data_IF_899718974532
#
_entry.id   IF_899718974532
#
_cell.length_a   1.000
_cell.length_b   1.000
_cell.length_c   1.000
_cell.angle_alpha   90.00
_cell.angle_beta   90.00
_cell.angle_gamma   90.00
#
_symmetry.space_group_name_H-M   'P 1'
#
loop_
_entity.id
_entity.type
_entity.pdbx_description
1 polymer ?
#
# COMPACT_ATOMS: atom_id res chain seq x y z
N UNK A 1 -8.16 1.41 -4.75
CA UNK A 1 -8.62 2.16 -4.03
C UNK A 1 -9.69 3.17 -4.04
N UNK A 2 -8.37 4.32 -4.22
CA UNK A 2 -9.15 5.94 -4.16
C UNK A 2 -9.66 6.33 -5.40
N UNK A 3 -9.68 5.75 -6.09
CA UNK A 3 -10.47 5.46 -8.09
C UNK A 3 -11.78 4.75 -7.64
N UNK A 4 -11.97 3.84 -6.76
CA UNK A 4 -13.40 3.12 -6.69
C UNK A 4 -14.36 3.95 -6.45
N UNK A 5 -15.54 4.02 -7.55
CA UNK A 5 -16.72 4.70 -7.61
C UNK A 5 -17.32 3.74 -6.36
N UNK A 6 -17.60 3.20 -6.90
CA UNK A 6 -18.55 1.95 -5.91
C UNK A 6 -18.05 1.83 -4.15
N UNK A 7 -16.83 2.15 -3.72
CA UNK A 7 -16.22 2.14 -2.42
C UNK A 7 -17.05 3.47 -1.61
N UNK A 8 -16.80 4.23 -2.65
CA UNK A 8 -16.99 5.96 -2.62
C UNK A 8 -18.87 6.03 -1.97
N UNK A 9 -19.80 5.39 -3.27
CA UNK A 9 -20.93 5.21 -2.93
C UNK A 9 -21.73 4.22 -2.20
N UNK A 10 -21.23 2.96 -1.37
CA UNK A 10 -21.29 2.15 -0.33
C UNK A 10 -21.15 2.93 0.91
N UNK A 11 -19.92 3.48 1.16
CA UNK A 11 -19.86 3.97 2.05
C UNK A 11 -20.81 5.44 2.59
N UNK A 12 -20.85 6.47 1.10
CA UNK A 12 -21.84 7.03 1.49
C UNK A 12 -23.09 6.52 2.10
N UNK A 13 -24.09 5.10 1.72
CA UNK A 13 -25.09 4.45 2.00
C UNK A 13 -24.83 4.11 3.43
N UNK A 14 -23.94 3.75 3.91
CA UNK A 14 -23.33 3.28 5.39
C UNK A 14 -23.48 4.38 5.92
N UNK A 15 -23.02 5.39 5.62
CA UNK A 15 -23.28 6.74 6.67
C UNK A 15 -24.81 6.86 6.60
N UNK A 16 -25.46 7.29 5.50
CA UNK A 16 -27.06 7.28 5.20
C UNK A 16 -27.97 6.37 6.62
N UNK A 17 -27.31 5.43 6.43
CA UNK A 17 -28.24 4.04 7.34
C UNK A 17 -28.07 4.04 8.96
N UNK A 18 -26.44 4.57 9.06
CA UNK A 18 -26.31 5.05 10.21
C UNK A 18 -26.49 6.46 11.01
N UNK A 19 -27.05 7.21 10.31
CA UNK A 19 -27.47 8.26 10.76
C UNK A 19 -29.33 7.90 10.76
N UNK A 20 -29.94 7.44 9.62
CA UNK A 20 -31.36 7.23 9.72
C UNK A 20 -31.12 6.52 11.32
N UNK A 21 -30.53 5.43 11.82
CA UNK A 21 -30.75 4.39 12.48
C UNK A 21 -30.41 5.12 14.16
N UNK A 22 -29.42 6.09 14.04
CA UNK A 22 -29.27 6.56 15.28
C UNK A 22 -29.64 7.61 15.41
N UNK A 23 -30.68 8.12 14.42
CA UNK A 23 -31.12 9.58 14.57
C UNK A 23 -30.36 10.82 14.72
N UNK A 24 -29.11 10.70 13.67
CA UNK A 24 -28.10 11.56 13.92
C UNK A 24 -27.63 12.16 12.80
N UNK A 25 -26.64 13.24 12.71
CA UNK A 25 -26.20 13.77 11.56
C UNK A 25 -24.69 14.06 11.64
N UNK A 26 -24.07 12.59 11.62
CA UNK A 26 -23.12 12.44 11.50
C UNK A 26 -22.79 13.09 9.58
N UNK A 27 -21.16 13.46 9.61
CA UNK A 27 -20.53 13.71 8.41
C UNK A 27 -19.41 12.45 7.70
N UNK A 28 -19.15 11.91 8.63
CA UNK A 28 -18.03 10.72 9.09
C UNK A 28 -18.66 9.38 9.74
N UNK A 29 -17.39 8.52 8.94
CA UNK A 29 -17.06 7.28 10.49
C UNK A 29 -15.93 6.69 10.31
N UNK A 30 -15.28 6.03 11.49
CA UNK A 30 -14.58 5.17 11.00
C UNK A 30 -14.37 3.87 10.77
N UNK A 31 -13.24 3.44 9.71
CA UNK A 31 -13.78 2.43 9.20
C UNK A 31 -13.92 1.21 9.92
N UNK A 32 -12.67 1.02 11.13
CA UNK A 32 -13.61 -0.12 12.58
C UNK A 32 -15.14 -0.28 12.29
N UNK A 33 -15.83 0.84 12.31
CA UNK A 33 -17.41 0.52 11.74
C UNK A 33 -17.52 -0.35 10.57
N UNK A 34 -17.24 -0.64 9.78
CA UNK A 34 -17.20 -1.72 9.11
C UNK A 34 -17.36 -3.21 9.17
N UNK A 35 -16.51 -3.52 10.56
CA UNK A 35 -16.40 -4.73 10.95
C UNK A 35 -17.74 -4.89 12.11
N UNK A 36 -18.13 -4.36 12.56
CA UNK A 36 -19.14 -4.03 13.08
C UNK A 36 -20.82 -4.00 12.23
N UNK A 37 -20.51 -3.86 11.13
CA UNK A 37 -22.20 -3.96 10.35
C UNK A 37 -22.24 -5.50 10.17
N UNK A 38 -21.86 -6.09 10.36
CA UNK A 38 -21.73 -8.00 10.04
C UNK A 38 -22.23 -8.50 11.80
N UNK A 39 -21.69 -7.43 12.72
CA UNK A 39 -22.55 -7.70 13.92
C UNK A 39 -23.44 -7.42 14.85
N UNK A 40 -23.81 -6.15 14.01
CA UNK A 40 -25.24 -5.09 15.04
C UNK A 40 -26.26 -6.12 14.27
N UNK A 41 -27.14 -6.45 15.47
CA UNK A 41 -28.70 -6.96 14.75
C UNK A 41 -29.57 -5.62 14.74
N UNK A 42 -30.29 -5.92 14.30
CA UNK A 42 -31.76 -5.67 14.15
C UNK A 42 -32.48 -6.24 15.95
N UNK A 43 -34.16 -5.53 15.87
CA UNK A 43 -34.62 -6.31 17.02
C UNK A 43 -34.93 -7.95 17.63
N UNK A 44 -34.90 -8.27 15.96
CA UNK A 44 -35.32 -9.60 15.57
C UNK A 44 -33.77 -10.24 16.00
N UNK A 45 -32.89 -9.70 16.31
CA UNK A 45 -31.46 -10.75 16.72
C UNK A 45 -31.27 -11.57 15.45
N UNK A 46 -31.88 -11.70 14.18
CA UNK A 46 -31.43 -12.39 12.53
C UNK A 46 -30.87 -11.70 11.77
N UNK A 47 -31.70 -10.17 11.48
CA UNK A 47 -30.95 -9.61 10.45
C UNK A 47 -30.05 -8.74 10.79
N UNK A 48 -29.16 -8.23 10.04
CA UNK A 48 -27.34 -7.59 10.47
C UNK A 48 -27.92 -6.32 9.89
N UNK A 49 -27.00 -5.14 10.19
CA UNK A 49 -27.15 -3.84 9.54
C UNK A 49 -26.20 -4.23 7.86
N UNK A 50 -25.45 -5.09 7.66
CA UNK A 50 -24.83 -5.46 6.58
C UNK A 50 -25.94 -6.50 5.80
N UNK A 51 -26.84 -7.07 6.42
CA UNK A 51 -28.10 -8.10 5.24
C UNK A 51 -28.65 -6.81 4.50
N UNK A 52 -28.96 -5.49 5.66
CA UNK A 52 -29.88 -4.95 5.42
C UNK A 52 -29.18 -4.09 4.37
N UNK A 53 -27.78 -3.87 4.62
CA UNK A 53 -27.44 -2.36 3.36
C UNK A 53 -27.04 -3.67 2.12
N UNK A 54 -26.78 -5.20 1.94
CA UNK A 54 -27.01 -5.54 1.05
C UNK A 54 -28.25 -5.87 0.35
N UNK A 55 -29.38 -5.81 0.85
CA UNK A 55 -30.89 -5.51 0.57
C UNK A 55 -31.10 -3.72 0.18
N UNK A 56 -30.72 -3.16 0.30
CA UNK A 56 -30.50 -1.68 -0.07
C UNK A 56 -29.81 -1.33 -1.15
N UNK A 57 -28.78 -2.33 -1.51
CA UNK A 57 -28.10 -2.01 -2.76
C UNK A 57 -28.52 -2.99 -3.65
N UNK A 58 -28.70 -4.23 -3.67
CA UNK A 58 -29.65 -4.57 -4.40
C UNK A 58 -30.71 -4.09 -5.39
N UNK A 59 -31.90 -3.50 -5.11
CA UNK A 59 -32.63 -2.29 -4.89
C UNK A 59 -32.13 -0.76 -5.93
N UNK A 60 -31.47 -0.41 -5.44
CA UNK A 60 -31.08 0.61 -5.62
C UNK A 60 -29.81 0.88 -6.92
N UNK A 61 -28.56 0.05 -7.19
CA UNK A 61 -27.34 -0.39 -7.57
C UNK A 61 -26.84 -1.22 -7.62
N UNK A 62 -26.91 -2.21 -7.95
CA UNK A 62 -26.56 -3.92 -8.03
C UNK A 62 -25.36 -3.88 -8.10
N UNK A 63 -24.53 -2.96 -9.42
CA UNK A 63 -23.39 -2.38 -9.38
C UNK A 63 -22.64 -2.41 -8.67
N UNK A 64 -23.19 -1.65 -7.40
CA UNK A 64 -21.90 -1.74 -6.26
C UNK A 64 -21.63 -3.42 -5.46
N UNK A 65 -22.67 -4.07 -5.62
CA UNK A 65 -22.31 -5.82 -5.22
C UNK A 65 -20.54 -6.40 -6.28
N UNK A 66 -20.27 -5.57 -6.52
CA UNK A 66 -19.08 -5.91 -7.45
C UNK A 66 -17.70 -5.27 -6.86
N UNK A 67 -18.16 -4.44 -6.12
CA UNK A 67 -17.22 -3.87 -4.87
C UNK A 67 -16.07 -4.80 -4.58
N UNK A 68 -15.93 -5.84 -4.34
CA UNK A 68 -14.73 -6.83 -4.09
C UNK A 68 -13.60 -6.80 -5.38
N UNK A 69 -14.27 -6.65 -6.82
CA UNK A 69 -13.51 -6.10 -8.04
C UNK A 69 -12.35 -5.41 -7.83
N UNK A 70 -13.09 -4.32 -7.52
CA UNK A 70 -11.83 -2.74 -7.36
C UNK A 70 -11.10 -3.08 -5.96
N UNK A 71 -11.17 -3.74 -5.23
CA UNK A 71 -10.56 -4.21 -4.09
C UNK A 71 -9.49 -5.21 -3.74
N UNK A 72 -9.40 -6.03 -4.98
CA UNK A 72 -8.60 -7.18 -5.31
C UNK A 72 -7.17 -7.30 -4.54
N UNK A 73 -5.99 -6.08 -4.56
CA UNK A 73 -5.00 -5.87 -4.83
C UNK A 73 -5.03 -5.50 -3.22
N UNK A 74 -6.38 -5.58 -2.39
CA UNK A 74 -6.24 -5.14 -1.31
C UNK A 74 -5.63 -5.97 0.02
N UNK A 75 -6.04 -7.22 -0.31
CA UNK A 75 -5.87 -8.73 0.08
C UNK A 75 -4.36 -8.70 0.29
N UNK A 76 -3.44 -8.94 -0.99
CA UNK A 76 -2.56 -9.21 -1.14
C UNK A 76 -1.21 -7.90 -0.34
N UNK A 77 -1.91 -6.57 -0.42
CA UNK A 77 -1.32 -5.34 -0.27
C UNK A 77 -1.28 -5.36 1.46
N UNK A 78 -2.07 -6.01 2.03
CA UNK A 78 -2.20 -6.27 3.28
C UNK A 78 -1.61 -7.05 3.99
N UNK A 79 -0.68 -7.85 3.31
CA UNK A 79 0.30 -8.62 3.81
C UNK A 79 2.06 -7.90 4.06
N UNK A 80 1.94 -6.65 2.88
CA UNK A 80 3.23 -5.87 2.91
C UNK A 80 3.06 -4.73 4.10
N UNK A 81 4.38 -5.41 4.62
CA UNK A 81 5.01 -4.54 5.56
C UNK A 81 6.12 -3.54 5.33
N UNK A 82 5.45 -2.32 5.17
CA UNK A 82 6.33 -1.18 4.31
C UNK A 82 7.25 -0.73 5.33
N UNK A 83 7.70 -0.81 6.39
CA UNK A 83 9.29 -0.75 7.27
C UNK A 83 10.10 -2.17 7.06
N UNK A 84 9.69 -3.14 6.62
CA UNK A 84 10.53 -4.29 6.34
C UNK A 84 11.09 -3.95 4.94
N UNK A 85 10.03 -3.47 4.07
CA UNK A 85 10.40 -3.11 2.45
C UNK A 85 11.42 -2.05 2.64
N UNK A 86 11.06 -0.89 3.58
CA UNK A 86 12.42 0.31 4.01
C UNK A 86 12.98 0.02 3.65
N UNK A 87 13.61 -1.07 5.27
CA UNK A 87 14.40 -1.25 5.43
C UNK A 87 15.45 -2.02 4.76
N UNK A 88 14.35 -3.42 3.54
CA UNK A 88 15.36 -3.76 2.72
C UNK A 88 15.80 -3.00 1.51
N UNK A 89 15.47 -1.89 1.00
CA UNK A 89 15.73 -0.93 -0.09
C UNK A 89 16.93 -0.44 0.31
N UNK A 90 17.28 0.16 1.60
CA UNK A 90 18.25 0.75 2.16
C UNK A 90 18.81 0.01 2.09
N UNK A 91 18.82 -0.99 2.41
CA UNK A 91 19.90 -1.97 2.60
C UNK A 91 20.90 -2.62 1.07
N UNK A 92 19.73 -2.31 0.20
CA UNK A 92 20.09 -2.82 -1.17
C UNK A 92 21.00 -1.47 -1.79
N UNK A 93 20.37 -0.16 -1.44
CA UNK A 93 21.02 0.71 -1.97
C UNK A 93 22.63 1.12 -1.65
N UNK A 94 22.75 1.11 -0.08
CA UNK A 94 23.91 0.58 0.70
C UNK A 94 24.84 0.05 -0.03
N UNK A 95 24.15 -1.11 -0.39
CA UNK A 95 24.96 -2.32 -1.07
C UNK A 95 25.45 -2.11 -2.42
N UNK A 96 24.59 -0.87 -3.66
CA UNK A 96 25.41 -0.63 -4.45
C UNK A 96 26.25 0.35 -4.24
N UNK A 97 26.02 1.49 -3.69
CA UNK A 97 26.63 2.72 -3.31
C UNK A 97 28.26 1.81 -3.10
N UNK A 98 28.26 0.93 -1.99
CA UNK A 98 29.53 0.48 -1.81
C UNK A 98 30.14 -0.24 -3.27
N UNK A 99 29.33 -0.78 -4.33
CA UNK A 99 29.92 -1.36 -5.01
C UNK A 99 30.43 -0.22 -5.91
N UNK A 100 29.73 0.28 -6.34
CA UNK A 100 29.87 1.66 -7.03
C UNK A 100 31.26 2.35 -6.64
N UNK A 101 31.45 2.91 -4.89
CA UNK A 101 32.95 3.03 -4.93
C UNK A 101 34.08 2.30 -4.89
N UNK A 102 33.72 1.04 -4.60
CA UNK A 102 34.92 -0.21 -5.12
C UNK A 102 35.02 -0.19 -6.51
N UNK A 103 34.52 0.10 -7.57
CA UNK A 103 34.59 0.07 -9.06
C UNK A 103 35.37 1.16 -9.16
N UNK A 104 35.37 2.60 -8.55
CA UNK A 104 35.73 3.61 -8.53
C UNK A 104 37.55 3.43 -8.03
N UNK A 105 37.52 3.05 -6.64
CA UNK A 105 38.90 2.39 -6.18
C UNK A 105 39.88 1.36 -7.18
N UNK A 106 39.34 0.30 -7.41
CA UNK A 106 39.54 -0.22 -8.34
C UNK A 106 40.39 0.28 -9.57
N UNK A 107 39.48 1.04 -10.56
CA UNK A 107 39.69 1.58 -11.92
C UNK A 107 41.49 2.68 -11.29
N UNK A 108 40.85 3.32 -10.49
CA UNK A 108 41.93 4.62 -9.92
C UNK A 108 43.44 3.25 -9.77
N UNK A 109 43.06 2.41 -8.84
CA UNK A 109 44.26 1.43 -8.72
C UNK A 109 45.00 0.75 -10.05
N UNK A 110 44.18 0.64 -10.93
CA UNK A 110 45.13 0.04 -12.23
C UNK A 110 46.17 1.06 -13.09
N UNK A 111 44.88 2.38 -12.85
CA UNK A 111 46.07 4.03 -13.47
C UNK A 111 47.18 4.14 -13.13
N UNK A 112 47.71 3.56 -11.59
CA UNK A 112 48.43 3.81 -10.96
C UNK A 112 49.98 3.15 -10.86
N UNK A 113 49.95 2.03 -11.40
CA UNK A 113 51.44 1.47 -11.57
C UNK A 113 52.17 1.74 -12.76
N UNK A 114 51.23 1.77 -13.88
CA UNK A 114 52.11 1.72 -15.05
C UNK A 114 53.07 3.47 -15.96
N UNK A 115 52.80 4.40 -15.09
CA UNK A 115 53.69 5.52 -15.41
C UNK A 115 55.18 5.61 -14.36
N UNK A 116 54.97 4.58 -13.33
CA UNK A 116 56.17 4.56 -12.35
C UNK A 116 57.67 3.48 -12.60
N UNK A 117 56.94 2.60 -14.22
CA UNK A 117 57.89 1.50 -13.77
C UNK A 117 58.73 1.91 -15.27
N UNK A 118 58.42 2.92 -16.10
CA UNK A 118 59.08 3.20 -17.28
C UNK A 118 60.33 4.50 -17.15
N UNK A 119 60.88 4.77 -16.05
CA UNK A 119 61.53 5.55 -15.95
C UNK A 119 62.73 5.31 -15.19
N UNK A 120 62.98 4.01 -15.59
CA UNK A 120 64.83 3.35 -15.16
C UNK A 120 64.87 2.88 -16.05
N UNK A 121 65.14 3.34 -17.58
CA UNK A 121 66.02 2.67 -18.54
C UNK A 121 66.70 3.20 -19.27
N UNK A 122 67.84 3.95 -19.12
CA UNK A 122 69.03 4.88 -20.12
C UNK A 122 69.27 5.40 -19.34
N UNK A 123 71.03 6.46 -18.82
CA UNK A 123 72.25 5.93 -19.65
C UNK A 123 72.88 6.28 -18.54
N UNK A 124 74.59 5.93 -18.11
CA UNK A 124 75.57 6.08 -17.64
C UNK A 124 76.21 7.23 -18.48
N UNK A 125 76.69 7.83 -17.13
CA UNK A 125 78.20 8.86 -18.07
C UNK A 125 78.86 9.07 -16.51
#
# INVERSE_FOLDING_TARGET
>A
IKLSHRLRKTLKIILRIGNTMNEGEATAFSLDTLTKLSSSKAFDNRTTVLDYLVMVVKRSEEDLLDLADDLKSVQAASRVLMDTLTAELQTQTKGIDCVEIFVEEAENRFLTPRQAAEGKEGSPE
#
